data_IF_021088949642
#
_entry.id   IF_021088949642
#
_cell.length_a   1.000
_cell.length_b   1.000
_cell.length_c   1.000
_cell.angle_alpha   90.00
_cell.angle_beta   90.00
_cell.angle_gamma   90.00
#
_symmetry.space_group_name_H-M   'P 1'
#
loop_
_entity.id
_entity.type
_entity.pdbx_description
1 polymer ?
#
# COMPACT_ATOMS: atom_id res chain seq x y z
N UNK A 1 1.23 34.05 -50.74
CA UNK A 1 1.73 33.40 -49.86
C UNK A 1 1.42 33.85 -48.00
N UNK A 2 -0.33 34.39 -48.52
CA UNK A 2 -0.86 34.18 -47.41
C UNK A 2 -1.13 32.96 -46.57
N UNK A 3 -2.13 31.86 -48.10
CA UNK A 3 -2.57 30.78 -47.40
C UNK A 3 -1.84 30.00 -46.40
N UNK A 4 -0.36 29.83 -46.92
CA UNK A 4 0.84 28.74 -46.20
C UNK A 4 0.51 29.37 -45.02
N UNK A 5 1.14 30.39 -44.19
CA UNK A 5 1.11 30.97 -42.86
C UNK A 5 -0.40 30.90 -42.57
N UNK A 6 -1.78 30.81 -42.90
CA UNK A 6 -2.95 30.84 -42.09
C UNK A 6 -2.87 29.10 -41.66
N UNK A 7 -2.57 28.82 -42.66
CA UNK A 7 -2.35 26.73 -42.57
C UNK A 7 -1.83 26.68 -41.12
N UNK A 8 -0.29 27.11 -41.37
CA UNK A 8 0.70 26.77 -40.13
C UNK A 8 0.29 27.23 -38.77
N UNK A 9 -0.90 28.18 -38.78
CA UNK A 9 -1.08 28.38 -37.05
C UNK A 9 -2.55 27.90 -36.79
N UNK A 10 -3.15 27.17 -38.18
CA UNK A 10 -4.27 26.32 -37.48
C UNK A 10 -3.75 25.08 -37.31
N UNK A 11 -2.79 24.59 -38.10
CA UNK A 11 -2.46 23.17 -37.21
C UNK A 11 -1.47 23.64 -35.86
N UNK A 12 -0.73 24.59 -35.76
CA UNK A 12 -0.62 24.80 -34.31
C UNK A 12 -1.44 24.93 -33.06
N UNK A 13 -2.74 25.32 -33.60
CA UNK A 13 -3.91 25.88 -32.79
C UNK A 13 -4.54 24.67 -32.66
N UNK A 14 -4.39 23.36 -33.36
CA UNK A 14 -4.63 22.00 -32.97
C UNK A 14 -3.49 21.37 -32.24
N UNK A 15 -2.66 21.27 -32.38
CA UNK A 15 -1.53 21.15 -31.18
C UNK A 15 -1.93 21.41 -29.95
N UNK A 16 -2.25 22.76 -29.71
CA UNK A 16 -2.66 22.88 -28.01
C UNK A 16 -3.64 22.25 -27.59
N UNK A 17 -4.14 20.79 -28.34
CA UNK A 17 -5.66 20.12 -27.73
C UNK A 17 -5.06 19.63 -26.12
N UNK A 18 -5.82 19.97 -25.25
CA UNK A 18 -6.05 19.39 -24.02
C UNK A 18 -4.12 18.57 -23.30
N UNK A 19 -3.63 19.60 -22.85
CA UNK A 19 -2.78 19.21 -22.20
C UNK A 19 -3.93 19.49 -20.30
N UNK A 20 -4.71 18.26 -20.33
CA UNK A 20 -5.19 18.19 -19.32
C UNK A 20 -3.83 17.87 -18.21
N UNK A 21 -3.59 19.00 -17.29
CA UNK A 21 -2.84 18.59 -15.84
C UNK A 21 -3.00 16.77 -15.35
N UNK A 22 -2.09 16.39 -15.61
CA UNK A 22 -1.95 14.98 -15.38
C UNK A 22 -1.94 15.06 -13.66
N UNK A 23 -2.55 14.83 -13.11
CA UNK A 23 -2.50 14.47 -11.49
C UNK A 23 -1.77 14.29 -10.80
N UNK A 24 -0.75 14.56 -9.63
CA UNK A 24 0.20 13.78 -9.31
C UNK A 24 0.35 13.96 -7.81
N UNK A 25 0.05 12.86 -7.49
CA UNK A 25 -0.14 13.16 -5.31
C UNK A 25 1.78 13.09 -4.98
N UNK A 26 2.36 13.79 -4.01
CA UNK A 26 3.23 14.18 -3.51
C UNK A 26 3.10 13.93 -1.93
N UNK A 27 4.13 13.64 -1.55
CA UNK A 27 4.41 13.95 0.17
C UNK A 27 3.36 14.85 1.01
N UNK A 28 3.67 15.73 0.15
CA UNK A 28 2.73 16.82 0.60
C UNK A 28 1.38 16.62 0.39
N UNK A 29 0.40 15.99 -0.28
CA UNK A 29 -0.93 15.45 -0.62
C UNK A 29 -1.56 14.32 0.48
N UNK A 30 -0.15 13.65 0.91
CA UNK A 30 -0.54 12.74 1.83
C UNK A 30 -0.19 12.79 3.64
N UNK A 31 -1.18 12.06 4.31
CA UNK A 31 -1.05 12.06 5.27
C UNK A 31 0.19 12.42 6.32
N UNK A 32 -0.10 13.29 7.54
CA UNK A 32 0.46 14.36 8.04
C UNK A 32 0.42 14.17 9.49
N UNK A 33 1.07 14.32 10.68
CA UNK A 33 1.03 14.36 11.79
C UNK A 33 0.00 15.59 12.32
N UNK A 34 -0.93 15.28 12.99
CA UNK A 34 -2.21 16.05 13.45
C UNK A 34 -3.60 15.56 12.81
N UNK A 35 -3.55 15.01 11.04
CA UNK A 35 -4.41 14.63 10.13
C UNK A 35 -5.16 13.51 11.22
N UNK A 36 -6.82 13.42 10.95
CA UNK A 36 -7.60 12.85 11.33
C UNK A 36 -8.54 11.88 9.55
N UNK A 37 -8.22 10.94 9.55
CA UNK A 37 -8.94 9.77 8.69
C UNK A 37 -10.27 9.88 9.47
N UNK A 38 -11.27 9.81 8.28
CA UNK A 38 -12.51 8.97 8.85
C UNK A 38 -13.37 7.90 7.81
N UNK A 39 -12.73 6.52 8.09
CA UNK A 39 -13.23 5.72 7.33
C UNK A 39 -14.20 4.96 7.38
N UNK A 40 -15.69 5.64 6.58
CA UNK A 40 -17.05 4.80 6.54
C UNK A 40 -16.64 3.46 6.05
N UNK A 41 -17.48 2.52 6.64
CA UNK A 41 -17.86 1.23 6.28
C UNK A 41 -18.85 0.66 5.80
N UNK A 42 -19.70 0.39 4.42
CA UNK A 42 -21.01 -0.32 4.33
C UNK A 42 -21.07 -1.41 4.39
N UNK A 43 -22.07 -2.25 5.31
CA UNK A 43 -21.96 -3.53 5.12
C UNK A 43 -23.05 -3.73 4.63
N UNK A 44 -23.87 -3.58 3.50
CA UNK A 44 -24.99 -3.47 3.12
C UNK A 44 -24.24 -3.98 1.90
N UNK A 45 -24.36 -5.09 1.79
CA UNK A 45 -24.06 -6.07 0.63
C UNK A 45 -24.85 -7.32 0.20
N UNK A 46 -24.76 -7.26 -0.77
CA UNK A 46 -23.31 -7.87 -2.00
C UNK A 46 -23.53 -6.43 -2.88
N UNK A 47 -22.43 -5.72 -2.95
CA UNK A 47 -21.86 -5.24 -3.36
C UNK A 47 -21.18 -5.76 -4.83
N UNK A 48 -21.82 -5.70 -5.64
CA UNK A 48 -21.00 -5.86 -7.61
C UNK A 48 -20.43 -4.21 -7.80
N UNK A 49 -19.28 -3.97 -7.46
CA UNK A 49 -18.48 -2.73 -8.77
C UNK A 49 -17.46 -3.63 -9.39
N UNK A 50 -17.38 -2.79 -10.50
CA UNK A 50 -16.66 -3.27 -11.01
C UNK A 50 -15.29 -2.18 -10.77
N UNK A 51 -13.91 -2.16 -11.04
CA UNK A 51 -12.73 -1.87 -10.75
C UNK A 51 -12.56 -1.03 -12.15
N UNK A 52 -13.22 -1.49 -13.22
CA UNK A 52 -13.16 -0.24 -14.56
C UNK A 52 -11.88 -0.92 -15.21
N UNK A 53 -12.24 -0.16 -16.25
CA UNK A 53 -10.85 -0.39 -17.31
C UNK A 53 -9.93 0.41 -17.13
N UNK A 54 -8.13 0.12 -17.41
CA UNK A 54 -7.27 0.69 -17.60
C UNK A 54 -7.64 1.98 -18.66
N UNK A 55 -6.20 2.80 -18.15
CA UNK A 55 -6.27 4.38 -18.66
C UNK A 55 -6.91 5.56 -18.48
N UNK A 56 -6.77 6.74 -19.06
CA UNK A 56 -7.06 7.72 -18.83
C UNK A 56 -8.92 7.97 -18.87
N UNK A 57 -9.20 9.37 -18.18
CA UNK A 57 -10.83 9.44 -18.15
C UNK A 57 -11.76 8.17 -17.67
N UNK A 58 -11.42 7.86 -17.24
CA UNK A 58 -12.10 6.70 -16.18
C UNK A 58 -13.37 7.43 -15.43
N UNK A 59 -14.39 6.80 -15.16
CA UNK A 59 -15.28 7.41 -14.26
C UNK A 59 -15.91 5.83 -13.37
N UNK A 60 -15.89 6.36 -12.15
CA UNK A 60 -16.59 5.35 -11.47
C UNK A 60 -17.64 6.39 -9.99
N UNK A 61 -18.37 5.14 -9.73
CA UNK A 61 -20.00 5.98 -8.94
C UNK A 61 -19.86 5.00 -7.95
N UNK A 62 -19.71 5.52 -7.14
CA UNK A 62 -20.35 4.88 -5.71
C UNK A 62 -20.63 6.02 -4.73
N UNK A 63 -21.77 6.80 -5.65
CA UNK A 63 -22.23 7.83 -4.91
C UNK A 63 -23.58 7.07 -3.86
N UNK A 64 -23.86 5.63 -4.08
CA UNK A 64 -25.19 4.66 -3.56
C UNK A 64 -24.49 4.16 -2.16
N UNK A 65 -22.86 4.47 -2.14
CA UNK A 65 -22.48 3.79 -0.64
C UNK A 65 -23.17 4.85 0.51
N UNK A 66 -23.33 3.96 1.60
CA UNK A 66 -24.20 3.65 2.98
C UNK A 66 -23.37 3.62 4.04
N UNK A 67 -23.57 4.76 4.87
CA UNK A 67 -22.26 4.39 6.27
C UNK A 67 -23.59 3.63 7.17
N UNK A 68 -22.23 2.19 7.19
CA UNK A 68 -23.17 1.42 8.51
C UNK A 68 -22.07 1.80 9.54
N UNK A 69 -21.11 1.62 9.69
CA UNK A 69 -19.92 2.20 10.37
C UNK A 69 -18.62 3.24 10.57
N UNK A 70 -18.51 3.72 11.29
CA UNK A 70 -17.15 4.77 11.45
C UNK A 70 -16.17 4.82 12.11
N UNK A 71 -14.86 4.14 11.10
CA UNK A 71 -14.07 3.99 12.02
C UNK A 71 -12.95 5.70 11.56
N UNK A 72 -12.42 6.08 12.97
CA UNK A 72 -11.19 7.22 13.18
C UNK A 72 -9.82 6.82 13.47
N UNK A 73 -9.04 7.54 12.18
CA UNK A 73 -7.63 6.50 11.99
C UNK A 73 -7.10 8.18 12.55
N UNK A 74 -6.03 8.24 13.77
CA UNK A 74 -5.34 9.16 13.50
C UNK A 74 -3.95 8.95 13.11
N UNK A 75 -3.24 10.13 12.64
CA UNK A 75 -2.07 10.55 12.36
C UNK A 75 -1.09 11.23 13.51
N UNK A 76 -0.29 10.80 14.19
CA UNK A 76 0.28 11.26 15.08
C UNK A 76 1.71 11.17 15.00
N UNK A 77 2.50 12.13 16.00
CA UNK A 77 4.07 11.86 16.10
C UNK A 77 4.05 10.59 16.89
N UNK A 78 5.33 9.94 15.97
CA UNK A 78 5.84 8.69 16.89
C UNK A 78 6.06 8.74 18.22
N UNK A 79 7.04 9.99 18.50
CA UNK A 79 7.24 10.23 19.78
C UNK A 79 6.53 10.48 20.85
N UNK A 80 6.89 9.60 21.97
CA UNK A 80 5.30 9.74 22.94
C UNK A 80 5.12 8.40 23.04
N UNK A 81 4.40 7.68 22.23
CA UNK A 81 4.29 6.46 21.60
C UNK A 81 4.73 4.96 22.34
N UNK A 82 4.31 3.91 22.64
CA UNK A 82 4.60 2.74 23.55
C UNK A 82 6.10 2.43 22.90
N UNK A 83 6.23 2.65 21.57
CA UNK A 83 7.41 1.64 20.65
C UNK A 83 8.28 2.31 20.23
N UNK A 84 8.42 3.84 20.23
CA UNK A 84 8.81 4.94 19.63
C UNK A 84 10.42 4.26 19.17
N UNK A 85 11.28 3.87 20.71
CA UNK A 85 12.67 3.37 20.44
C UNK A 85 12.88 2.17 19.82
N UNK A 86 11.65 1.55 19.25
CA UNK A 86 11.95 0.20 18.37
C UNK A 86 11.99 1.08 16.89
N UNK A 87 11.34 2.27 16.90
CA UNK A 87 11.16 3.41 15.35
C UNK A 87 11.92 4.08 15.10
N UNK A 88 13.24 4.25 15.18
CA UNK A 88 14.08 5.63 15.50
C UNK A 88 14.05 6.27 14.22
N UNK A 89 14.15 5.45 13.09
CA UNK A 89 13.54 6.40 11.42
C UNK A 89 11.95 6.67 11.44
N UNK A 90 11.20 6.63 12.14
CA UNK A 90 9.85 6.73 11.65
C UNK A 90 9.42 7.97 12.20
N UNK A 91 8.90 8.93 11.19
CA UNK A 91 8.74 10.18 11.09
C UNK A 91 6.97 10.24 11.05
N UNK A 92 6.16 9.57 11.33
CA UNK A 92 4.60 9.47 10.89
C UNK A 92 4.39 8.41 11.53
N UNK A 93 3.63 8.27 12.61
CA UNK A 93 2.86 6.80 13.64
C UNK A 93 1.28 6.83 13.38
N UNK A 94 0.33 5.66 12.66
CA UNK A 94 -0.80 5.84 12.35
C UNK A 94 -1.62 5.31 13.43
N UNK A 95 -1.99 5.46 14.02
CA UNK A 95 -2.93 4.93 15.34
C UNK A 95 -4.43 5.00 14.84
N UNK A 96 -4.97 3.49 14.61
CA UNK A 96 -5.96 3.04 14.44
C UNK A 96 -6.82 1.80 15.23
N UNK A 97 -7.41 2.66 16.45
CA UNK A 97 -7.76 1.58 17.97
C UNK A 97 -6.97 1.39 18.53
N UNK A 98 -5.84 1.87 18.89
CA UNK A 98 -4.56 1.53 19.61
C UNK A 98 -3.34 0.91 18.68
N UNK A 99 -3.88 0.15 17.75
CA UNK A 99 -2.28 -0.58 16.73
C UNK A 99 -2.61 0.92 16.27
N UNK A 100 -0.74 0.59 16.48
CA UNK A 100 0.16 1.65 15.73
C UNK A 100 0.78 1.38 14.75
N UNK A 101 0.82 1.88 13.78
CA UNK A 101 1.75 1.29 12.69
C UNK A 101 2.75 2.66 12.43
N UNK A 102 3.99 2.37 12.46
CA UNK A 102 5.22 3.25 11.97
C UNK A 102 5.16 3.47 10.89
N UNK A 103 5.80 4.94 10.26
CA UNK A 103 6.18 4.88 8.73
C UNK A 103 7.39 5.92 9.12
N UNK A 104 7.97 6.29 7.60
CA UNK A 104 9.15 7.01 7.45
C UNK A 104 8.62 7.36 5.80
N UNK A 105 7.96 8.36 6.08
CA UNK A 105 7.25 9.32 5.19
C UNK A 105 8.33 10.54 4.12
N UNK A 106 8.39 10.11 3.48
CA UNK A 106 9.37 10.90 1.99
C UNK A 106 8.98 11.02 1.15
N UNK A 107 9.84 11.91 0.14
CA UNK A 107 9.51 12.43 -1.18
C UNK A 107 9.48 11.58 -2.35
N UNK A 108 9.56 10.06 -2.10
CA UNK A 108 10.02 8.92 -2.80
C UNK A 108 8.88 7.92 -2.63
N UNK A 109 8.43 7.93 -1.05
CA UNK A 109 7.24 7.08 -0.71
C UNK A 109 7.07 6.97 0.84
N UNK A 110 6.29 6.10 1.42
CA UNK A 110 5.92 5.93 3.05
C UNK A 110 6.29 4.40 2.80
N UNK A 111 7.23 4.10 3.90
CA UNK A 111 7.72 2.95 4.12
C UNK A 111 7.06 2.65 5.36
N UNK A 112 6.62 1.49 6.08
CA UNK A 112 6.34 0.77 7.14
C UNK A 112 7.20 -0.14 7.40
N UNK A 113 8.03 0.40 8.97
CA UNK A 113 8.25 -0.12 9.18
C UNK A 113 8.11 -1.34 10.46
N UNK A 114 7.07 -1.14 10.77
CA UNK A 114 6.19 -2.36 11.83
C UNK A 114 5.09 -1.66 12.15
N UNK A 115 4.31 -2.64 13.32
CA UNK A 115 3.26 -2.75 13.92
C UNK A 115 3.03 -3.05 15.01
N UNK A 116 3.03 -2.19 16.17
CA UNK A 116 2.99 -2.18 17.90
C UNK A 116 4.29 -2.73 18.21
N UNK A 117 4.64 -3.66 18.54
CA UNK A 117 5.82 -4.28 18.88
C UNK A 117 6.66 -5.03 17.79
N UNK A 118 6.02 -5.27 16.60
CA UNK A 118 6.29 -6.00 15.72
C UNK A 118 7.17 -5.04 14.75
N UNK A 119 8.68 -5.57 14.75
CA UNK A 119 9.36 -4.38 13.96
C UNK A 119 10.24 -5.19 12.44
N UNK A 120 9.67 -4.75 11.46
CA UNK A 120 10.18 -5.17 10.60
C UNK A 120 11.52 -5.74 9.82
N UNK A 121 12.34 -6.69 9.47
CA UNK A 121 13.71 -6.65 9.26
C UNK A 121 14.48 -5.85 8.42
N UNK A 122 13.32 -5.02 7.26
CA UNK A 122 13.20 -4.19 6.69
C UNK A 122 11.98 -3.50 6.44
N UNK A 123 12.14 -1.80 6.39
CA UNK A 123 10.70 -1.35 6.32
C UNK A 123 10.60 -1.67 4.31
N UNK A 124 8.87 -1.87 4.23
CA UNK A 124 8.43 -2.30 3.04
C UNK A 124 7.91 -1.19 2.71
N UNK A 125 7.87 -0.62 1.45
CA UNK A 125 7.08 0.19 0.86
C UNK A 125 5.40 -0.06 0.75
N UNK A 126 4.90 1.17 1.49
CA UNK A 126 3.72 1.15 1.77
C UNK A 126 3.14 1.53 0.32
N UNK A 127 3.62 2.73 -0.28
CA UNK A 127 3.11 3.26 -1.25
C UNK A 127 4.25 4.39 -2.08
N UNK A 128 4.29 4.17 -3.21
CA UNK A 128 5.24 4.91 -3.54
C UNK A 128 4.96 6.47 -3.98
N UNK A 129 5.75 7.51 -4.08
CA UNK A 129 5.70 8.89 -4.17
C UNK A 129 6.37 9.19 -5.68
N UNK A 130 6.24 10.44 -5.95
CA UNK A 130 5.23 10.87 -6.49
C UNK A 130 4.08 9.72 -7.04
N UNK A 131 2.85 9.70 -6.90
CA UNK A 131 1.78 8.75 -7.61
C UNK A 131 1.20 9.87 -9.08
N UNK A 132 1.99 9.02 -10.34
CA UNK A 132 1.64 10.03 -11.72
C UNK A 132 1.36 8.49 -12.64
N UNK A 133 -0.08 8.85 -13.10
CA UNK A 133 -0.45 7.81 -14.13
C UNK A 133 0.84 7.53 -14.82
N UNK A 134 0.54 6.01 -15.14
CA UNK A 134 1.62 5.10 -15.87
C UNK A 134 2.55 4.84 -14.94
N UNK A 135 3.22 4.94 -13.52
CA UNK A 135 4.18 4.77 -12.44
C UNK A 135 3.58 3.03 -12.34
N UNK A 136 4.91 2.14 -12.63
CA UNK A 136 4.77 1.22 -12.50
C UNK A 136 6.34 0.78 -11.44
N UNK A 137 6.13 0.47 -10.38
CA UNK A 137 7.27 -0.27 -9.64
C UNK A 137 7.08 -1.30 -8.76
N UNK A 138 8.02 -2.18 -8.69
CA UNK A 138 8.53 -3.31 -8.06
C UNK A 138 9.12 -2.89 -6.98
N UNK A 139 8.81 -3.17 -5.78
CA UNK A 139 9.26 -3.33 -4.33
C UNK A 139 9.52 -5.06 -3.57
N UNK A 140 10.60 -5.09 -3.35
CA UNK A 140 11.18 -6.73 -2.65
C UNK A 140 11.89 -7.66 -3.73
N UNK A 141 11.98 -8.75 -3.11
CA UNK A 141 11.87 -9.15 -2.03
C UNK A 141 12.31 -9.05 -0.75
N UNK A 142 11.34 -8.46 0.20
CA UNK A 142 11.51 -7.65 1.51
C UNK A 142 11.39 -8.82 2.55
N UNK A 143 12.18 -9.20 3.34
CA UNK A 143 12.30 -10.29 4.82
C UNK A 143 11.58 -9.16 5.22
N UNK A 144 9.67 -9.43 5.96
CA UNK A 144 9.28 -8.78 6.76
C UNK A 144 9.52 -9.48 8.54
N UNK A 145 9.74 -10.91 8.34
CA UNK A 145 9.60 -11.49 9.64
C UNK A 145 10.96 -12.62 9.17
N UNK A 146 11.90 -12.99 10.45
CA UNK A 146 12.97 -13.86 9.96
C UNK A 146 13.25 -14.24 11.77
N UNK A 147 12.85 -15.11 11.85
CA UNK A 147 12.22 -15.35 13.66
C UNK A 147 12.70 -17.20 13.81
N UNK A 148 13.63 -17.68 14.47
CA UNK A 148 13.88 -18.87 15.01
C UNK A 148 12.51 -19.84 15.70
N UNK A 149 11.94 -20.71 16.13
CA UNK A 149 10.66 -21.11 16.96
C UNK A 149 11.41 -22.31 17.34
N UNK A 150 11.42 -22.29 18.43
CA UNK A 150 11.92 -23.80 19.56
C UNK A 150 10.60 -23.73 20.17
N UNK A 151 10.68 -25.27 20.91
CA UNK A 151 9.80 -25.66 22.10
C UNK A 151 8.96 -26.71 21.64
N UNK A 152 8.57 -27.47 22.38
CA UNK A 152 7.47 -28.50 22.46
C UNK A 152 6.55 -28.55 21.27
N UNK A 153 6.38 -27.25 21.26
CA UNK A 153 4.96 -27.63 20.06
C UNK A 153 5.62 -28.16 18.82
N UNK A 154 7.30 -27.97 17.94
CA UNK A 154 7.18 -28.40 16.90
C UNK A 154 6.98 -29.64 17.03
N UNK A 155 7.43 -30.16 18.00
CA UNK A 155 6.96 -31.97 17.59
C UNK A 155 5.53 -32.66 17.08
N UNK A 156 4.80 -31.22 17.34
CA UNK A 156 3.31 -31.53 17.14
C UNK A 156 2.98 -31.12 15.44
N UNK A 157 3.65 -30.08 15.22
CA UNK A 157 3.83 -29.43 13.77
C UNK A 157 4.35 -30.18 12.82
N UNK A 158 5.85 -30.89 13.40
CA UNK A 158 7.01 -31.30 11.97
C UNK A 158 6.84 -32.89 12.98
N UNK A 159 6.00 -34.11 12.78
CA UNK A 159 6.13 -35.11 12.91
C UNK A 159 7.13 -36.17 12.95
N UNK A 160 7.78 -36.86 13.89
CA UNK A 160 9.05 -37.66 14.11
C UNK A 160 9.38 -38.17 12.56
N UNK A 161 8.43 -38.93 12.38
CA UNK A 161 8.40 -39.44 10.79
C UNK A 161 8.98 -38.78 9.34
N UNK A 162 8.40 -37.56 9.35
CA UNK A 162 9.23 -36.76 8.78
C UNK A 162 10.26 -36.04 8.83
N UNK A 163 10.99 -35.82 9.85
CA UNK A 163 12.32 -35.39 10.37
C UNK A 163 13.01 -36.49 10.29
N UNK A 164 12.89 -37.88 10.56
CA UNK A 164 13.76 -39.43 10.01
C UNK A 164 13.82 -39.19 8.14
N UNK A 165 13.03 -38.91 8.16
CA UNK A 165 12.70 -38.93 6.27
C UNK A 165 13.39 -38.22 5.84
N UNK A 166 13.55 -36.87 6.31
CA UNK A 166 14.22 -35.67 5.63
C UNK A 166 15.35 -35.63 6.30
N UNK A 167 15.64 -36.17 6.57
CA UNK A 167 17.25 -36.55 8.00
C UNK A 167 17.93 -37.63 7.33
N UNK A 168 17.13 -38.52 6.46
CA UNK A 168 17.85 -39.69 5.80
C UNK A 168 17.99 -40.75 7.38
N UNK A 169 17.12 -40.04 8.59
CA UNK A 169 17.91 -40.98 9.92
C UNK A 169 18.71 -40.63 10.74
N UNK A 170 19.05 -39.73 10.65
CA UNK A 170 20.08 -39.16 11.25
C UNK A 170 19.31 -38.09 12.46
N UNK A 171 17.98 -37.90 12.64
CA UNK A 171 17.35 -37.02 13.23
C UNK A 171 16.01 -38.02 13.53
N UNK A 172 15.19 -37.54 14.97
CA UNK A 172 13.80 -38.10 14.75
C UNK A 172 12.72 -36.56 15.60
N UNK A 173 13.54 -35.90 15.69
CA UNK A 173 12.75 -34.36 15.85
C UNK A 173 13.73 -33.19 15.52
N UNK A 174 12.48 -32.03 15.54
CA UNK A 174 12.87 -30.82 15.37
C UNK A 174 13.40 -29.93 16.62
N UNK A 175 14.54 -29.60 16.96
CA UNK A 175 14.85 -28.44 17.84
C UNK A 175 14.40 -27.12 17.49
N UNK A 176 14.10 -26.87 16.52
CA UNK A 176 14.26 -25.47 16.26
C UNK A 176 14.27 -25.47 14.44
N UNK A 177 12.87 -24.59 14.37
CA UNK A 177 12.57 -24.14 12.68
C UNK A 177 12.73 -22.85 13.00
N UNK A 178 12.99 -22.33 11.18
CA UNK A 178 13.27 -20.98 10.85
C UNK A 178 12.03 -20.74 10.29
N UNK A 179 11.35 -19.60 10.35
CA UNK A 179 10.02 -19.19 9.73
C UNK A 179 10.60 -17.46 9.36
N UNK A 180 10.67 -18.06 8.21
CA UNK A 180 10.84 -16.23 7.14
C UNK A 180 9.76 -16.29 6.45
N UNK A 181 9.40 -15.06 6.74
CA UNK A 181 8.09 -14.63 5.58
C UNK A 181 8.74 -13.14 4.76
N UNK A 182 8.69 -13.19 3.27
CA UNK A 182 8.74 -12.43 2.74
C UNK A 182 7.88 -11.51 1.91
N UNK A 183 7.89 -10.72 1.53
CA UNK A 183 6.87 -10.16 0.59
C UNK A 183 7.37 -9.25 -0.47
N UNK A 184 6.93 -9.13 -1.76
CA UNK A 184 7.23 -8.22 -2.80
C UNK A 184 6.08 -8.15 -3.16
N UNK A 185 5.83 -6.81 -3.62
CA UNK A 185 4.33 -5.59 -4.07
C UNK A 185 5.19 -5.02 -5.15
N UNK A 186 4.04 -4.61 -6.05
CA UNK A 186 4.34 -4.24 -7.14
C UNK A 186 2.88 -3.28 -6.86
N UNK A 187 3.35 -2.34 -7.83
CA UNK A 187 2.32 -1.00 -7.89
C UNK A 187 1.91 -0.74 -9.39
N UNK A 188 1.21 -0.04 -9.37
CA UNK A 188 0.66 0.55 -10.53
C UNK A 188 0.11 1.24 -10.79
N UNK A 189 0.04 2.57 -11.02
CA UNK A 189 -1.00 3.21 -11.59
C UNK A 189 -1.38 3.60 -12.66
N UNK A 190 -2.51 2.57 -13.38
CA UNK A 190 -3.03 2.32 -14.88
C UNK A 190 -4.25 2.63 -14.60
N UNK A 191 -5.15 3.74 -13.94
CA UNK A 191 -5.79 4.50 -14.55
C UNK A 191 -5.69 6.33 -13.93
N UNK A 192 -7.25 6.95 -14.68
CA UNK A 192 -6.85 8.24 -13.80
C UNK A 192 -8.46 8.71 -14.54
N UNK A 193 -8.99 9.68 -13.47
CA UNK A 193 -10.38 9.96 -13.62
C UNK A 193 -11.25 10.45 -12.72
N UNK A 194 -12.61 10.34 -12.60
CA UNK A 194 -13.41 10.80 -11.70
C UNK A 194 -14.28 10.30 -10.51
N UNK A 195 -14.21 10.32 -9.48
CA UNK A 195 -14.85 9.19 -8.37
C UNK A 195 -15.77 10.00 -7.83
N UNK A 196 -17.10 9.90 -8.00
CA UNK A 196 -18.07 10.07 -7.56
C UNK A 196 -18.45 8.93 -6.17
N UNK A 197 -18.68 10.02 -5.13
CA UNK A 197 -18.85 9.63 -3.54
C UNK A 197 -20.06 10.08 -3.04
N UNK A 198 -20.63 9.51 -1.95
CA UNK A 198 -22.08 10.09 -1.14
C UNK A 198 -21.29 11.93 -0.61
N UNK A 199 -19.88 12.19 -0.62
CA UNK A 199 -19.05 13.34 -0.46
C UNK A 199 -19.02 14.42 -1.83
N UNK A 200 -19.03 13.40 -2.51
CA UNK A 200 -18.76 14.58 -3.64
C UNK A 200 -18.14 13.93 -5.07
N UNK A 201 -17.54 14.38 -6.04
CA UNK A 201 -16.94 14.08 -7.19
C UNK A 201 -15.39 14.66 -7.40
N UNK A 202 -14.91 13.57 -7.30
CA UNK A 202 -13.33 13.88 -7.29
C UNK A 202 -12.00 13.31 -8.13
N UNK A 203 -11.54 14.31 -8.73
CA UNK A 203 -10.29 14.06 -9.77
C UNK A 203 -9.75 12.80 -8.83
N UNK A 204 -9.08 11.38 -9.66
CA UNK A 204 -8.25 10.63 -8.64
C UNK A 204 -7.42 9.93 -9.39
N UNK A 205 -6.54 8.75 -8.94
CA UNK A 205 -5.57 8.39 -9.95
C UNK A 205 -6.46 6.97 -9.20
N UNK A 206 -6.25 5.68 -10.29
CA UNK A 206 -5.84 4.51 -9.49
C UNK A 206 -4.94 3.85 -9.19
N UNK A 207 -4.64 3.70 -7.90
CA UNK A 207 -3.31 3.15 -7.76
C UNK A 207 -3.98 1.38 -7.55
N UNK A 208 -3.07 0.18 -8.05
CA UNK A 208 -3.33 -1.10 -7.77
C UNK A 208 -1.81 -1.27 -7.10
N UNK A 209 -2.40 -2.09 -6.30
CA UNK A 209 -0.85 -2.86 -5.14
C UNK A 209 -1.42 -4.38 -5.37
N UNK A 210 -0.19 -5.26 -5.84
CA UNK A 210 -0.21 -6.63 -6.10
C UNK A 210 0.79 -7.05 -4.97
N UNK A 211 0.22 -7.76 -3.84
CA UNK A 211 1.51 -8.39 -2.47
C UNK A 211 1.32 -9.88 -2.98
N UNK A 212 2.37 -10.15 -2.88
CA UNK A 212 2.99 -11.77 -3.07
C UNK A 212 3.69 -11.93 -2.02
N UNK A 213 2.85 -12.78 -0.52
CA UNK A 213 4.01 -13.48 0.19
C UNK A 213 3.94 -14.44 0.31
N UNK A 214 5.67 -14.79 0.43
CA UNK A 214 6.24 -16.42 0.59
C UNK A 214 6.62 -16.70 1.60
N UNK A 215 6.31 -17.96 2.64
CA UNK A 215 6.49 -17.87 3.48
C UNK A 215 7.36 -19.56 3.75
N UNK A 216 8.31 -19.56 4.41
CA UNK A 216 9.77 -20.92 4.77
C UNK A 216 9.97 -21.25 5.86
#
# INVERSE_FOLDING_TARGET
MMIKKQLLFLVLALLTGNIFAQITITDTDVFSIGDIAYQANDANTPFSFTVGSTGLNQSWDFSSLQESSLNTIFFISPIGTNYENQYPDANLCMDDNGLLSYFNKTSTGVFLHGVGDTVFSSPALFYPLPLTYGLNISDGPIVVIDTAITGPFLSLAIPAATVVSLSNGLANRADTARVQITNTTEFSVDASGTLTTPLGTFDVLRLKRVQTTNSV
#
